data_IF_434285992281
#
_entry.id   IF_434285992281
#
_cell.length_a   1.000
_cell.length_b   1.000
_cell.length_c   1.000
_cell.angle_alpha   90.00
_cell.angle_beta   90.00
_cell.angle_gamma   90.00
#
_symmetry.space_group_name_H-M   'P 1'
#
loop_
_entity.id
_entity.type
_entity.pdbx_description
1 polymer ?
#
# COMPACT_ATOMS: atom_id res chain seq x y z
N UNK A 1 -58.36 -18.29 -38.94
CA UNK A 1 -57.99 -18.78 -37.78
C UNK A 1 -56.91 -18.90 -37.55
N UNK A 2 -55.69 -17.81 -37.20
CA UNK A 2 -54.87 -17.81 -36.83
C UNK A 2 -54.20 -18.42 -35.74
N UNK A 3 -53.30 -19.36 -35.13
CA UNK A 3 -52.71 -19.73 -33.98
C UNK A 3 -51.60 -18.77 -34.22
N UNK A 4 -51.73 -18.62 -33.03
CA UNK A 4 -50.32 -17.60 -32.46
C UNK A 4 -49.25 -18.43 -31.30
N UNK A 5 -48.06 -19.01 -31.56
CA UNK A 5 -47.62 -19.59 -31.42
C UNK A 5 -46.68 -18.98 -30.17
N UNK A 6 -47.02 -18.95 -28.87
CA UNK A 6 -45.67 -18.29 -27.79
C UNK A 6 -44.46 -18.95 -27.68
N UNK A 7 -43.37 -18.65 -27.87
CA UNK A 7 -42.31 -19.31 -27.78
C UNK A 7 -41.87 -18.84 -26.37
N UNK A 8 -41.44 -19.79 -25.30
CA UNK A 8 -40.55 -19.65 -24.23
C UNK A 8 -39.47 -19.57 -24.19
N UNK A 9 -39.17 -18.12 -24.21
CA UNK A 9 -37.35 -17.81 -24.06
C UNK A 9 -37.09 -18.54 -22.42
N UNK A 10 -36.24 -19.22 -22.28
CA UNK A 10 -35.64 -19.47 -21.01
C UNK A 10 -34.39 -18.64 -20.91
N UNK A 11 -34.40 -17.57 -20.10
CA UNK A 11 -33.23 -16.56 -19.79
C UNK A 11 -32.32 -17.48 -19.04
N UNK A 12 -31.46 -18.20 -19.67
CA UNK A 12 -30.24 -18.89 -18.68
C UNK A 12 -29.36 -17.92 -18.15
N UNK A 13 -29.70 -17.82 -16.60
CA UNK A 13 -28.89 -17.03 -15.56
C UNK A 13 -27.42 -17.63 -15.16
N UNK A 14 -26.46 -16.91 -15.93
CA UNK A 14 -25.01 -17.52 -16.14
C UNK A 14 -24.44 -16.66 -14.72
N UNK A 15 -24.93 -17.38 -13.31
CA UNK A 15 -24.23 -17.44 -12.09
C UNK A 15 -22.98 -16.85 -12.72
N UNK A 16 -22.43 -15.83 -12.16
CA UNK A 16 -20.90 -15.37 -12.30
C UNK A 16 -19.93 -15.76 -11.24
N UNK A 17 -19.76 -17.02 -10.86
CA UNK A 17 -18.42 -17.06 -9.74
C UNK A 17 -18.05 -16.10 -9.03
N UNK A 18 -18.60 -15.08 -8.41
CA UNK A 18 -17.62 -13.90 -7.54
C UNK A 18 -16.81 -14.84 -6.85
N UNK A 19 -15.57 -14.17 -8.03
CA UNK A 19 -13.95 -14.66 -7.16
C UNK A 19 -14.06 -14.51 -6.18
N UNK A 20 -13.32 -15.51 -5.30
CA UNK A 20 -13.02 -15.37 -3.51
C UNK A 20 -12.04 -13.89 -3.63
N UNK A 21 -12.38 -12.59 -2.87
CA UNK A 21 -11.78 -11.65 -3.32
C UNK A 21 -10.60 -11.91 -2.20
N UNK A 22 -9.50 -12.09 -2.89
CA UNK A 22 -8.14 -12.38 -1.76
C UNK A 22 -8.43 -10.74 -0.61
N UNK A 23 -8.55 -11.37 0.82
CA UNK A 23 -8.57 -10.16 1.73
C UNK A 23 -6.99 -9.70 1.59
N UNK A 24 -7.03 -8.05 2.00
CA UNK A 24 -5.72 -7.86 1.76
C UNK A 24 -4.83 -8.09 2.94
N UNK A 25 -3.46 -8.48 2.84
CA UNK A 25 -2.49 -8.93 3.66
C UNK A 25 -1.63 -7.83 4.15
N UNK A 26 -1.18 -7.92 5.30
CA UNK A 26 -0.06 -7.33 5.90
C UNK A 26 1.00 -7.50 5.09
N UNK A 27 1.77 -5.91 5.05
CA UNK A 27 3.12 -6.21 4.04
C UNK A 27 4.12 -7.50 5.38
N UNK A 28 4.68 -8.29 4.78
CA UNK A 28 5.62 -8.86 5.68
C UNK A 28 7.16 -8.38 6.19
N UNK A 29 7.34 -7.48 5.05
CA UNK A 29 8.75 -7.10 5.20
C UNK A 29 8.67 -5.19 5.17
N UNK A 30 8.60 -4.91 6.03
CA UNK A 30 8.30 -2.98 6.11
C UNK A 30 8.92 -2.50 5.24
N UNK A 31 8.57 -1.48 4.61
CA UNK A 31 9.56 -0.94 3.27
C UNK A 31 10.56 -0.34 4.10
N UNK A 32 10.01 1.16 5.20
CA UNK A 32 10.86 1.80 5.56
C UNK A 32 11.75 1.31 6.54
N UNK A 33 11.69 0.83 7.32
CA UNK A 33 12.53 -0.21 7.68
C UNK A 33 13.44 -0.82 7.00
N UNK A 34 13.11 -1.43 6.00
CA UNK A 34 14.37 -2.72 5.07
C UNK A 34 14.91 -1.45 4.27
N UNK A 35 14.44 -0.33 3.88
CA UNK A 35 15.20 1.02 3.34
C UNK A 35 16.29 1.59 4.62
N UNK A 36 15.81 1.24 5.94
CA UNK A 36 16.99 1.94 6.59
C UNK A 36 18.10 0.60 7.03
N UNK A 37 17.69 -0.26 6.99
CA UNK A 37 18.80 -1.17 7.37
C UNK A 37 19.88 -1.79 6.05
N UNK A 38 19.34 -1.54 4.90
CA UNK A 38 19.86 -2.12 3.87
C UNK A 38 20.42 -0.77 2.59
N UNK A 39 19.58 0.33 2.60
CA UNK A 39 19.74 1.37 1.33
C UNK A 39 20.26 2.61 1.98
N UNK A 40 19.96 3.23 3.16
CA UNK A 40 20.42 4.27 4.24
C UNK A 40 21.93 4.59 4.32
N UNK A 41 22.67 3.84 4.25
CA UNK A 41 24.10 3.71 4.46
C UNK A 41 24.49 4.46 3.39
N UNK A 42 23.92 4.03 1.91
CA UNK A 42 24.66 5.02 1.00
C UNK A 42 24.14 5.89 0.43
N UNK A 43 22.33 5.57 0.41
CA UNK A 43 21.17 6.58 0.16
C UNK A 43 21.04 7.88 0.94
N UNK A 44 21.51 7.80 2.46
CA UNK A 44 20.74 8.56 3.31
C UNK A 44 19.54 8.64 3.89
N UNK A 45 18.92 8.75 4.92
CA UNK A 45 17.50 8.94 5.32
C UNK A 45 17.00 9.05 3.68
N UNK A 46 15.64 8.49 3.40
CA UNK A 46 14.89 8.30 2.66
C UNK A 46 15.85 8.73 1.37
N UNK A 47 17.03 8.79 0.99
CA UNK A 47 17.35 9.12 -0.20
C UNK A 47 17.70 10.34 -0.34
N UNK A 48 18.24 10.69 0.91
CA UNK A 48 18.71 12.28 1.54
C UNK A 48 19.83 13.05 1.13
N UNK A 49 20.86 11.85 0.61
CA UNK A 49 22.23 12.27 -0.10
C UNK A 49 22.37 12.28 -1.61
N UNK A 50 21.18 12.21 -2.01
CA UNK A 50 20.58 12.65 -3.97
C UNK A 50 20.04 13.53 -3.45
N UNK A 51 19.82 14.35 -2.49
CA UNK A 51 18.84 15.35 -2.82
C UNK A 51 17.25 15.42 -2.59
N UNK A 52 16.70 16.20 -3.72
CA UNK A 52 15.85 15.83 -4.29
C UNK A 52 15.39 15.31 -5.53
N UNK A 53 16.92 14.27 -6.04
CA UNK A 53 17.15 13.68 -6.92
C UNK A 53 17.02 12.12 -7.30
N UNK A 54 17.09 11.52 -5.63
CA UNK A 54 16.79 10.37 -5.48
C UNK A 54 15.30 9.85 -6.49
N UNK A 55 15.46 8.70 -7.06
CA UNK A 55 14.55 7.92 -7.77
C UNK A 55 13.86 9.16 -8.98
N UNK A 56 14.33 10.34 -8.99
CA UNK A 56 13.87 11.20 -9.88
C UNK A 56 13.84 11.13 -11.07
N UNK A 57 12.93 11.52 -11.95
CA UNK A 57 13.37 11.09 -13.88
C UNK A 57 13.08 9.30 -14.06
N UNK A 58 12.72 8.47 -13.34
CA UNK A 58 12.54 6.90 -13.88
C UNK A 58 11.24 7.10 -14.32
N UNK A 59 11.24 6.20 -15.38
CA UNK A 59 10.25 5.93 -16.04
C UNK A 59 9.33 4.78 -14.45
N UNK A 60 8.40 4.08 -14.80
CA UNK A 60 7.76 3.39 -13.21
C UNK A 60 8.21 2.10 -14.34
N UNK A 61 8.58 1.72 -14.84
CA UNK A 61 9.52 0.17 -15.23
C UNK A 61 10.83 0.53 -14.85
N UNK A 62 11.67 1.49 -15.53
CA UNK A 62 13.01 1.74 -14.85
C UNK A 62 13.17 1.49 -13.43
N UNK A 63 11.95 2.27 -12.81
CA UNK A 63 12.04 2.79 -10.96
C UNK A 63 11.77 1.00 -10.65
N UNK A 64 11.08 0.40 -11.31
CA UNK A 64 11.10 -0.95 -10.95
C UNK A 64 11.98 -2.09 -10.92
N UNK A 65 13.02 -1.84 -12.14
CA UNK A 65 14.40 -2.47 -12.31
C UNK A 65 15.07 -2.22 -11.63
N UNK A 66 15.33 -0.77 -11.28
CA UNK A 66 16.61 -0.21 -10.76
C UNK A 66 16.22 -1.15 -9.01
N UNK A 67 14.94 -0.60 -8.41
CA UNK A 67 14.55 -1.39 -7.49
C UNK A 67 14.69 -2.78 -6.72
N UNK A 68 14.90 -3.66 -7.93
CA UNK A 68 15.24 -4.70 -8.24
C UNK A 68 16.38 -5.45 -8.39
N UNK A 69 17.41 -4.27 -8.77
CA UNK A 69 19.20 -4.23 -8.79
C UNK A 69 19.11 -4.28 -8.07
N UNK A 70 18.65 -3.05 -7.09
CA UNK A 70 19.38 -2.89 -5.75
C UNK A 70 19.44 -3.89 -4.87
N UNK A 71 17.78 -4.55 -4.80
CA UNK A 71 17.43 -5.33 -3.79
C UNK A 71 18.39 -6.63 -3.58
N UNK A 72 18.64 -6.81 -5.03
CA UNK A 72 19.19 -8.12 -5.61
C UNK A 72 20.87 -7.76 -5.18
N UNK A 73 21.30 -6.38 -5.37
CA UNK A 73 23.01 -6.33 -5.19
C UNK A 73 23.24 -6.52 -3.85
N UNK A 74 24.95 -5.73 -3.81
CA UNK A 74 25.91 -5.75 -2.58
C UNK A 74 25.07 -4.66 -1.72
N UNK A 75 24.78 -5.77 -0.32
CA UNK A 75 23.94 -4.86 0.65
C UNK A 75 22.74 -4.59 0.41
N UNK A 76 21.74 -5.37 -0.31
CA UNK A 76 20.78 -5.63 -0.16
C UNK A 76 19.87 -7.05 0.27
N UNK A 77 18.91 -7.28 0.32
CA UNK A 77 18.06 -8.22 0.52
C UNK A 77 16.99 -8.56 -0.52
N UNK A 78 17.42 -10.05 -1.55
CA UNK A 78 15.99 -9.77 -1.98
C UNK A 78 14.65 -9.35 -1.42
N UNK A 79 13.95 -8.96 -2.46
CA UNK A 79 12.14 -9.01 -2.08
C UNK A 79 12.15 -9.78 -3.31
N UNK A 80 10.52 -10.01 -2.87
CA UNK A 80 9.40 -10.35 -3.52
C UNK A 80 7.59 -10.15 -3.18
N UNK A 81 7.02 -10.52 -4.25
CA UNK A 81 5.39 -10.46 -4.18
C UNK A 81 5.39 -9.24 -3.57
N UNK A 82 4.21 -9.13 -2.71
CA UNK A 82 3.78 -7.57 -2.07
C UNK A 82 4.71 -6.86 -1.28
N UNK A 83 6.27 -7.49 -0.50
CA UNK A 83 7.33 -6.68 0.07
C UNK A 83 8.19 -5.77 -0.94
N UNK A 84 8.30 -6.44 -2.13
CA UNK A 84 9.00 -5.74 -3.77
C UNK A 84 7.74 -4.57 -4.33
N UNK A 85 6.28 -4.84 -4.09
CA UNK A 85 5.22 -3.85 -4.77
C UNK A 85 5.85 -2.61 -3.42
N UNK A 86 5.72 -3.11 -2.52
CA UNK A 86 5.94 -1.90 -1.75
C UNK A 86 7.15 -0.97 -1.66
N UNK A 87 8.04 -1.60 -1.39
CA UNK A 87 9.61 -1.00 -1.63
C UNK A 87 9.02 -0.33 -2.80
N UNK A 88 8.46 -0.86 -4.09
CA UNK A 88 8.48 -0.01 -5.28
C UNK A 88 7.70 1.47 -5.03
N UNK A 89 6.58 0.92 -4.56
CA UNK A 89 5.40 1.91 -3.99
C UNK A 89 6.09 2.96 -3.68
N UNK A 90 7.15 3.01 -2.33
CA UNK A 90 7.67 3.62 -1.58
C UNK A 90 8.79 5.03 -2.21
N UNK A 91 9.47 4.26 -2.77
CA UNK A 91 10.35 4.90 -3.53
C UNK A 91 9.91 5.89 -5.02
N UNK A 92 8.25 5.72 -5.22
CA UNK A 92 7.61 6.33 -5.92
C UNK A 92 7.37 7.08 -5.14
N UNK A 93 6.68 6.95 -4.13
CA UNK A 93 6.61 8.15 -3.29
C UNK A 93 7.54 8.96 -3.08
N UNK A 94 8.73 8.64 -2.85
CA UNK A 94 9.98 10.06 -2.80
C UNK A 94 9.62 10.42 -3.87
N UNK A 95 9.99 9.91 -5.14
CA UNK A 95 10.03 10.47 -6.34
C UNK A 95 8.78 11.13 -6.86
N UNK A 96 8.16 11.26 -5.71
CA UNK A 96 6.96 12.49 -6.06
C UNK A 96 6.25 13.35 -4.93
N UNK A 97 7.36 13.25 -4.36
CA UNK A 97 7.19 14.25 -2.73
C UNK A 97 6.31 13.91 -2.00
N UNK A 98 5.52 12.48 -2.45
CA UNK A 98 4.36 12.62 -1.47
C UNK A 98 4.58 11.48 -0.08
N UNK A 99 3.48 11.67 1.08
CA UNK A 99 3.80 10.77 1.95
C UNK A 99 3.92 9.03 1.39
N UNK A 100 4.14 8.32 2.21
CA UNK A 100 3.67 6.77 2.40
C UNK A 100 3.32 6.50 3.33
N UNK A 101 2.44 5.55 3.17
CA UNK A 101 2.00 4.92 4.59
C UNK A 101 1.33 3.49 3.65
N UNK A 102 2.17 2.31 4.74
CA UNK A 102 1.53 0.98 5.19
C UNK A 102 0.95 0.60 5.58
N UNK A 103 0.41 -0.58 5.56
CA UNK A 103 -0.10 -1.87 6.92
C UNK A 103 0.99 -2.74 6.75
N UNK A 104 1.59 -3.35 7.73
CA UNK A 104 2.53 -4.48 8.25
C UNK A 104 2.02 -5.48 8.78
N UNK A 105 1.36 -5.40 9.80
CA UNK A 105 0.69 -6.31 11.13
C UNK A 105 -0.50 -6.16 11.38
N UNK A 106 -0.98 -6.65 11.88
CA UNK A 106 -2.77 -7.09 12.34
C UNK A 106 -2.20 -8.29 13.51
N UNK A 107 -2.54 -7.56 15.33
CA UNK A 107 -2.99 -8.55 16.09
C UNK A 107 -4.23 -8.50 16.81
N UNK A 108 -5.49 -9.63 16.95
CA UNK A 108 -6.18 -9.03 16.69
C UNK A 108 -7.12 -8.04 16.31
N UNK A 109 -7.39 -6.81 17.17
CA UNK A 109 -8.33 -5.39 16.89
C UNK A 109 -6.85 -4.28 16.82
N UNK A 110 -5.83 -4.60 16.45
CA UNK A 110 -4.64 -3.47 16.74
C UNK A 110 -4.00 -4.10 15.14
N UNK A 111 -4.04 -3.00 14.71
CA UNK A 111 -3.31 -2.49 13.31
C UNK A 111 -2.42 -1.82 13.06
N UNK A 112 -0.72 -1.98 12.60
CA UNK A 112 0.14 -1.27 12.38
C UNK A 112 0.78 -1.52 11.37
N UNK A 113 1.77 -0.16 11.10
CA UNK A 113 2.37 -0.44 9.83
C UNK A 113 3.52 1.06 10.11
N UNK A 114 3.72 0.79 9.03
CA UNK A 114 4.65 2.65 8.68
C UNK A 114 4.31 3.09 8.01
N UNK A 115 4.63 4.66 8.01
CA UNK A 115 4.59 5.64 7.42
C UNK A 115 5.81 7.02 7.50
N UNK A 116 5.91 8.00 6.32
CA UNK A 116 6.48 8.73 6.35
C UNK A 116 7.31 9.59 7.05
N UNK A 117 8.30 9.83 8.32
CA UNK A 117 8.66 10.46 8.81
C UNK A 117 8.10 12.48 9.20
N UNK A 118 7.58 12.79 9.93
CA UNK A 118 7.01 13.98 9.82
C UNK A 118 5.82 14.08 9.34
N UNK A 119 5.01 12.93 8.79
CA UNK A 119 3.73 13.04 7.79
C UNK A 119 2.91 13.29 9.14
N UNK A 120 1.36 13.74 8.96
CA UNK A 120 0.31 13.51 9.99
C UNK A 120 -0.67 12.26 9.73
N UNK A 121 -0.51 11.70 10.48
CA UNK A 121 -1.71 10.43 10.54
C UNK A 121 -2.92 10.43 11.25
N UNK A 122 -3.92 10.15 10.32
CA UNK A 122 -5.20 10.48 10.31
C UNK A 122 -5.93 8.77 10.00
N UNK A 123 -6.70 7.76 10.86
CA UNK A 123 -7.53 6.89 10.63
C UNK A 123 -9.51 7.12 10.92
N UNK A 124 -10.11 6.30 10.17
CA UNK A 124 -10.97 6.44 10.28
C UNK A 124 -11.51 4.64 10.64
N UNK A 125 -12.70 4.46 10.91
CA UNK A 125 -13.32 3.01 10.84
C UNK A 125 -14.90 3.26 10.47
N UNK A 126 -15.34 2.87 9.58
CA UNK A 126 -17.05 2.75 9.13
C UNK A 126 -17.10 4.29 8.76
N UNK A 127 -15.80 5.00 8.48
CA UNK A 127 -16.01 6.62 8.35
C UNK A 127 -16.23 7.58 9.54
N UNK A 128 -16.35 6.36 10.30
CA UNK A 128 -16.09 7.51 12.02
C UNK A 128 -14.34 7.84 12.78
N UNK A 129 -13.87 8.92 13.05
CA UNK A 129 -12.35 8.63 13.42
C UNK A 129 -12.21 7.91 14.38
N UNK A 130 -11.09 7.38 14.94
CA UNK A 130 -10.07 6.41 15.49
C UNK A 130 -8.57 7.52 15.80
N UNK A 131 -8.57 6.53 16.91
CA UNK A 131 -6.96 7.34 17.37
C UNK A 131 -5.98 6.87 16.86
N UNK A 132 -5.52 7.45 16.32
CA UNK A 132 -3.68 7.01 15.85
C UNK A 132 -2.88 7.08 16.81
N UNK A 133 -1.83 6.47 17.26
CA UNK A 133 -0.72 6.30 17.90
C UNK A 133 0.72 6.21 16.88
N UNK A 134 1.00 7.61 16.70
CA UNK A 134 2.23 7.62 15.74
C UNK A 134 3.62 8.04 16.44
N UNK A 135 4.60 7.40 16.26
CA UNK A 135 6.04 7.56 16.55
C UNK A 135 7.08 7.37 15.40
N UNK A 136 7.88 8.16 15.05
CA UNK A 136 9.13 7.88 13.96
C UNK A 136 8.24 7.63 12.58
N UNK A 137 8.39 6.56 12.62
CA UNK A 137 7.83 5.75 11.20
C UNK A 137 6.78 5.28 11.45
N UNK A 138 6.00 4.97 12.57
CA UNK A 138 5.57 3.40 13.18
C UNK A 138 4.39 4.08 13.71
N UNK A 139 2.79 3.91 13.08
CA UNK A 139 1.83 3.35 13.44
C UNK A 139 1.32 2.83 13.93
N UNK A 140 0.09 2.97 14.70
CA UNK A 140 -0.89 1.94 15.72
C UNK A 140 -2.26 2.65 15.57
N UNK A 141 -3.12 1.81 15.51
CA UNK A 141 -4.60 2.31 15.40
C UNK A 141 -5.54 0.69 16.16
N UNK A 142 -6.39 0.96 16.99
CA UNK A 142 -7.30 0.12 17.79
C UNK A 142 -8.34 0.48 17.08
N UNK A 143 -8.96 -0.93 16.21
CA UNK A 143 -10.32 -0.93 15.86
C UNK A 143 -11.70 -1.52 16.77
N UNK A 144 -12.53 -0.45 16.37
CA UNK A 144 -13.91 -1.37 17.51
C UNK A 144 -13.92 -2.91 16.75
N UNK A 145 -14.02 -2.95 15.39
CA UNK A 145 -14.34 -4.36 15.04
C UNK A 145 -13.02 -5.28 14.51
N UNK A 146 -12.94 -6.23 14.54
CA UNK A 146 -12.35 -7.30 13.68
C UNK A 146 -12.04 -6.99 12.74
N UNK A 147 -12.29 -5.93 11.78
CA UNK A 147 -12.34 -6.45 10.42
C UNK A 147 -11.73 -4.73 9.74
N UNK A 148 -10.68 -5.26 8.75
CA UNK A 148 -9.39 -4.52 8.74
C UNK A 148 -9.94 -3.67 7.39
N UNK A 149 -11.14 -4.34 6.67
CA UNK A 149 -11.64 -3.81 5.57
C UNK A 149 -12.65 -2.29 5.65
N UNK A 150 -12.58 -2.33 7.02
CA UNK A 150 -13.64 -1.36 7.37
C UNK A 150 -12.68 0.11 7.81
N UNK A 151 -11.34 -0.05 7.79
CA UNK A 151 -10.17 0.86 8.12
C UNK A 151 -10.03 1.78 6.91
N UNK A 152 -10.06 2.98 6.96
CA UNK A 152 -9.10 3.86 5.61
C UNK A 152 -8.07 4.39 7.12
N UNK A 153 -6.56 4.54 6.43
CA UNK A 153 -5.87 5.73 6.93
C UNK A 153 -5.13 7.03 5.91
N UNK A 154 -4.86 7.83 6.24
CA UNK A 154 -4.52 9.20 5.40
C UNK A 154 -3.16 9.68 6.30
N UNK A 155 -2.03 9.67 5.36
CA UNK A 155 -0.99 10.54 5.73
C UNK A 155 -1.15 11.37 4.81
N UNK A 156 -0.30 13.05 5.75
CA UNK A 156 -0.64 14.12 5.42
C UNK A 156 1.03 14.59 5.19
N UNK A 157 1.34 15.34 3.93
CA UNK A 157 2.64 15.78 4.60
C UNK A 157 2.79 17.31 3.66
N UNK A 158 2.47 18.58 4.56
CA UNK A 158 2.57 19.82 3.61
C UNK A 158 1.17 19.82 2.98
N UNK A 159 1.19 19.90 1.72
CA UNK A 159 -0.30 19.74 0.73
C UNK A 159 -0.70 18.17 0.28
N UNK A 160 0.62 17.45 0.17
CA UNK A 160 0.36 16.13 -0.29
C UNK A 160 -0.93 15.59 0.88
N UNK A 161 -1.25 14.44 0.31
CA UNK A 161 -1.93 13.44 0.77
C UNK A 161 -1.86 12.01 -0.23
N UNK A 162 -1.51 11.17 1.09
CA UNK A 162 -1.84 9.94 0.39
C UNK A 162 -3.14 8.87 1.32
N UNK A 163 -3.49 8.40 0.50
CA UNK A 163 -4.92 7.39 1.71
C UNK A 163 -4.39 5.82 1.15
N UNK A 164 -5.11 4.86 2.28
CA UNK A 164 -4.60 3.60 2.62
C UNK A 164 -6.06 3.11 2.75
N UNK A 165 -6.83 2.44 2.00
CA UNK A 165 -7.62 1.93 2.07
C UNK A 165 -7.35 0.40 2.60
N UNK A 166 -7.44 -0.10 3.81
CA UNK A 166 -7.56 -2.05 3.48
C UNK A 166 -8.38 -2.61 3.36
N UNK A 167 -9.85 -2.42 2.64
CA UNK A 167 -10.64 -2.94 1.92
C UNK A 167 -9.96 -3.32 0.29
N UNK A 168 -9.28 -2.44 -0.30
CA UNK A 168 -8.57 -2.60 -1.36
C UNK A 168 -6.77 -2.60 -1.47
N UNK A 169 -6.41 -2.54 -0.25
CA UNK A 169 -4.61 -2.48 -0.01
C UNK A 169 -4.55 -3.60 -0.99
N UNK A 170 -4.36 -3.75 -2.37
CA UNK A 170 -3.26 -4.43 -3.09
C UNK A 170 -2.50 -2.81 -3.88
N UNK A 171 -1.00 -3.06 -3.42
CA UNK A 171 -0.12 -2.03 -4.30
C UNK A 171 -0.36 -2.70 -5.40
N UNK A 172 -1.18 -2.52 -6.32
CA UNK A 172 -1.12 -2.16 -7.95
C UNK A 172 -0.94 -1.17 -8.22
N UNK A 173 0.40 -1.48 -9.10
CA UNK A 173 1.14 -0.47 -9.86
C UNK A 173 -0.19 0.32 -10.82
N UNK A 174 -0.59 1.52 -10.10
CA UNK A 174 -1.45 2.18 -10.70
C UNK A 174 -0.62 2.86 -11.67
N UNK A 175 -0.44 2.76 -13.03
CA UNK A 175 -0.55 3.14 -14.38
C UNK A 175 -0.15 4.93 -14.29
#
# INVERSE_FOLDING_TARGET
>A
MRLIGLGLFAIAILGQSVSKTDRPKPITRPPIQYFAERCERCHGVLGENFGGTFAQKRSPEDLIAVVKMMANGPGGEPLSGTSFDAQVAMHRAIQRHQPFIVWTKQNGRVLSGEATPGSTITATENGKPIKVDFQGTHWKVSMRVSNPSKVQLKAKMGASVTTLALATASFSHSK
#
